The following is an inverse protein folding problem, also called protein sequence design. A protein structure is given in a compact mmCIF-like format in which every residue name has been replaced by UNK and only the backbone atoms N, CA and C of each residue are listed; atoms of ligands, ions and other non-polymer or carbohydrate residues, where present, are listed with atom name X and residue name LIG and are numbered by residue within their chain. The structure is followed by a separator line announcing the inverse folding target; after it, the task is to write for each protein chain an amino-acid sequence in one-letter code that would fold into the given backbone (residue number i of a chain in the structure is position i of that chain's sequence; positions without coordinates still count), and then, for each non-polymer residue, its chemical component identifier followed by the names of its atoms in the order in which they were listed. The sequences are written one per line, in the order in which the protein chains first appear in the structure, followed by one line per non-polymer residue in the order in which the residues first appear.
data_IF_284803072379
#
_entry.id   IF_284803072379
#
_cell.length_a   1.000
_cell.length_b   1.000
_cell.length_c   1.000
_cell.angle_alpha   90.00
_cell.angle_beta   90.00
_cell.angle_gamma   90.00
#
_symmetry.space_group_name_H-M   'P 1'
#
loop_
_entity.id
_entity.type
_entity.pdbx_description
1 polymer ?
#
# COMPACT_ATOMS: atom_id res chain seq x y z
N UNK A 1 0.59 -11.06 -7.73
CA UNK A 1 -0.04 -9.68 -8.16
C UNK A 1 1.02 -8.90 -6.89
N UNK A 2 1.70 -7.91 -7.66
CA UNK A 2 2.98 -7.33 -7.83
C UNK A 2 2.67 -6.24 -6.49
N UNK A 3 3.26 -5.75 -5.45
CA UNK A 3 3.33 -4.57 -4.36
C UNK A 3 3.11 -3.38 -5.32
N UNK A 4 1.66 -2.83 -4.62
CA UNK A 4 1.33 -1.08 -5.37
C UNK A 4 1.38 0.03 -4.37
N UNK A 5 2.22 0.96 -4.43
CA UNK A 5 2.34 1.84 -3.46
C UNK A 5 2.09 3.03 -4.71
N UNK A 6 1.24 4.22 -3.70
CA UNK A 6 0.57 5.14 -3.89
C UNK A 6 0.96 6.34 -3.07
N UNK A 7 1.45 7.51 -3.39
CA UNK A 7 1.23 8.92 -2.74
C UNK A 7 0.37 9.80 -3.29
N UNK A 8 -0.15 10.55 -1.97
CA UNK A 8 -1.14 11.69 -1.93
C UNK A 8 -0.37 12.94 -3.16
N UNK A 9 -1.45 14.00 -3.00
CA UNK A 9 -1.33 14.44 -4.43
C UNK A 9 -0.15 15.78 -4.20
N UNK A 10 0.13 16.43 -2.52
CA UNK A 10 0.87 16.66 -2.61
C UNK A 10 2.79 16.34 -1.31
N UNK A 11 2.57 14.63 -2.04
CA UNK A 11 3.49 13.77 -1.83
C UNK A 11 3.93 13.50 -0.58
N UNK A 12 2.90 13.99 0.51
CA UNK A 12 3.49 14.20 1.73
C UNK A 12 2.77 12.80 2.93
N UNK A 13 1.92 11.91 2.21
CA UNK A 13 1.62 10.52 2.87
C UNK A 13 1.38 9.53 1.60
N UNK A 14 2.05 7.87 1.79
CA UNK A 14 1.80 7.09 0.87
C UNK A 14 1.06 6.26 1.79
N UNK A 15 0.20 4.87 0.83
CA UNK A 15 0.24 3.57 1.07
C UNK A 15 0.60 2.24 0.52
N UNK A 16 0.98 1.36 0.98
CA UNK A 16 1.36 0.84 0.25
C UNK A 16 0.14 -0.75 0.38
N UNK A 17 -0.26 -1.50 -0.97
CA UNK A 17 -0.46 -2.22 -1.12
C UNK A 17 0.03 -3.75 -1.31
N UNK A 18 -0.12 -4.46 -0.42
CA UNK A 18 0.52 -5.88 -1.23
C UNK A 18 -0.70 -7.19 -0.85
N UNK A 19 0.05 -8.48 -1.32
CA UNK A 19 -0.71 -9.67 -1.19
C UNK A 19 -0.16 -10.20 0.10
N UNK A 20 -1.73 -10.32 0.72
CA UNK A 20 -1.33 -11.21 1.81
C UNK A 20 -1.43 -12.56 2.19
N UNK A 21 -1.11 -13.71 2.33
CA UNK A 21 -1.07 -14.98 2.20
C UNK A 21 -1.50 -15.54 4.05
N UNK A 22 -2.64 -16.30 3.81
CA UNK A 22 -2.22 -17.00 5.24
C UNK A 22 -2.18 -18.56 5.35
N UNK A 23 -1.13 -18.85 5.53
CA UNK A 23 -0.39 -19.97 5.51
C UNK A 23 -0.70 -20.89 6.48
N UNK A 24 -1.96 -20.22 7.57
CA UNK A 24 -2.54 -21.34 8.23
C UNK A 24 -3.59 -21.76 7.80
N UNK A 25 -4.38 -21.68 6.64
CA UNK A 25 -5.38 -22.32 5.76
C UNK A 25 -5.17 -22.94 4.83
N UNK A 26 -5.98 -24.28 5.14
CA UNK A 26 -5.65 -25.13 4.03
C UNK A 26 -5.36 -25.23 2.53
N UNK A 27 -5.57 -24.34 1.78
CA UNK A 27 -5.67 -23.66 0.74
C UNK A 27 -5.24 -22.70 0.83
N UNK A 28 -3.89 -22.47 0.20
CA UNK A 28 -2.70 -21.75 0.44
C UNK A 28 -3.03 -20.52 -1.17
N UNK A 29 -3.15 -19.32 -0.94
CA UNK A 29 -3.77 -18.42 -2.28
C UNK A 29 -3.81 -17.04 -1.01
N UNK A 30 -3.89 -16.42 -2.55
CA UNK A 30 -3.85 -14.73 -2.23
C UNK A 30 -4.79 -14.45 -1.80
N UNK A 31 -5.38 -14.27 -0.91
CA UNK A 31 -7.19 -14.36 -0.29
C UNK A 31 -7.25 -12.70 0.31
N UNK A 32 -6.09 -12.16 0.77
CA UNK A 32 -6.45 -10.40 1.35
C UNK A 32 -5.09 -9.73 0.98
N UNK A 33 -5.58 -8.50 1.09
CA UNK A 33 -4.25 -7.39 1.42
C UNK A 33 -3.68 -6.82 2.20
N UNK A 34 -2.36 -6.43 2.56
CA UNK A 34 -2.42 -5.41 3.63
C UNK A 34 -1.92 -4.51 2.91
N UNK A 35 -2.46 -3.24 3.75
CA UNK A 35 -2.39 -1.96 3.43
C UNK A 35 -1.83 -1.28 4.27
N UNK A 36 -0.38 -0.86 3.96
CA UNK A 36 0.50 -0.38 4.65
C UNK A 36 0.23 1.36 4.48
N UNK A 37 0.43 2.42 5.85
CA UNK A 37 0.25 3.57 5.53
C UNK A 37 1.22 4.32 6.06
N UNK A 38 1.73 6.02 5.75
CA UNK A 38 3.12 6.21 6.57
C UNK A 38 3.35 7.64 5.64
N UNK A 39 4.32 8.80 5.96
CA UNK A 39 4.59 9.46 5.38
C UNK A 39 6.00 9.75 4.89
N UNK A 40 6.14 11.03 4.05
CA UNK A 40 7.35 11.55 3.58
C UNK A 40 7.41 12.36 3.98
N UNK A 41 8.85 12.46 4.69
CA UNK A 41 9.11 13.62 5.45
C UNK A 41 9.88 14.40 4.14
N UNK A 42 10.52 16.32 4.17
CA UNK A 42 11.00 16.82 2.91
C UNK A 42 12.82 16.40 3.38
N UNK A 43 13.08 16.11 4.56
CA UNK A 43 14.36 15.95 4.45
C UNK A 43 14.67 14.58 4.92
N UNK A 44 13.80 13.64 4.49
CA UNK A 44 14.20 11.95 4.53
C UNK A 44 13.97 11.41 3.35
N UNK A 45 14.49 10.76 2.61
CA UNK A 45 14.49 10.12 1.43
C UNK A 45 13.95 8.75 1.60
N UNK A 46 13.91 8.59 3.17
CA UNK A 46 13.14 7.18 2.81
C UNK A 46 11.56 7.77 3.60
N UNK A 47 10.21 6.89 3.09
CA UNK A 47 9.15 7.16 3.85
C UNK A 47 9.13 6.37 4.69
N UNK A 48 8.24 6.83 6.12
CA UNK A 48 8.22 6.46 7.02
C UNK A 48 6.75 5.47 7.48
N UNK A 49 6.64 4.06 7.13
CA UNK A 49 5.74 3.41 7.67
C UNK A 49 5.23 3.50 9.12
N UNK A 50 4.31 3.88 9.22
CA UNK A 50 3.41 4.49 10.63
C UNK A 50 2.36 3.22 11.26
N UNK A 51 1.75 2.46 10.49
CA UNK A 51 1.06 1.38 10.37
C UNK A 51 0.56 0.52 9.37
N UNK A 52 0.52 -0.87 9.62
CA UNK A 52 -0.70 -1.75 8.85
C UNK A 52 -1.69 -2.37 8.80
N UNK A 53 -2.63 -2.63 7.90
CA UNK A 53 -3.87 -3.24 8.52
C UNK A 53 -4.23 -4.54 7.26
N UNK A 54 -5.04 -5.55 7.71
CA UNK A 54 -4.84 -6.52 6.44
C UNK A 54 -6.55 -6.34 6.06
N UNK A 55 -6.71 -6.54 4.98
CA UNK A 55 -8.31 -5.95 4.15
C UNK A 55 -8.47 -7.62 3.28
N UNK A 56 -9.89 -7.46 2.89
CA UNK A 56 -10.17 -8.24 2.01
C UNK A 56 -9.87 -7.69 0.26
N UNK A 57 -9.57 -8.59 -0.63
CA UNK A 57 -9.15 -8.28 -1.89
C UNK A 57 -10.17 -7.53 -2.14
N UNK A 58 -11.60 -7.35 -1.83
CA UNK A 58 -12.59 -6.05 -2.44
C UNK A 58 -12.48 -5.26 -1.77
N UNK A 59 -12.16 -5.06 -0.31
CA UNK A 59 -12.11 -3.55 0.09
C UNK A 59 -11.08 -2.89 -0.04
N UNK A 60 -10.06 -3.96 -0.38
CA UNK A 60 -8.75 -2.93 -0.60
C UNK A 60 -8.69 -2.22 -1.77
N UNK A 61 -9.18 -3.00 -2.94
CA UNK A 61 -9.92 -2.33 -4.52
C UNK A 61 -10.42 -1.15 -4.44
N UNK A 62 -11.43 -1.49 -3.49
CA UNK A 62 -12.37 -0.08 -3.59
C UNK A 62 -11.65 1.08 -3.04
N UNK A 63 -10.84 0.99 -1.77
CA UNK A 63 -10.07 1.97 -1.23
C UNK A 63 -9.18 2.35 -2.64
N UNK A 64 -8.24 1.66 -2.83
CA UNK A 64 -7.57 1.79 -4.35
C UNK A 64 -7.83 2.76 -5.55
N UNK A 65 -8.96 2.45 -5.75
CA UNK A 65 -9.92 3.16 -6.41
C UNK A 65 -10.16 4.22 -6.02
N UNK A 66 -11.19 4.39 -4.87
CA UNK A 66 -11.33 6.00 -4.39
C UNK A 66 -10.04 6.87 -4.34
N UNK A 67 -9.03 6.43 -3.53
CA UNK A 67 -7.55 7.06 -3.82
C UNK A 67 -7.14 7.62 -4.49
N UNK A 68 -7.25 6.78 -6.04
CA UNK A 68 -6.93 7.41 -7.40
C UNK A 68 -7.96 8.78 -7.55
N UNK A 69 -8.81 8.42 -7.52
CA UNK A 69 -9.93 9.46 -7.69
C UNK A 69 -9.60 10.49 -6.76
N UNK A 70 -9.13 10.74 -5.78
CA UNK A 70 -8.60 11.97 -5.27
C UNK A 70 -7.49 12.85 -5.36
N UNK A 71 -6.51 12.15 -6.57
CA UNK A 71 -5.51 12.45 -6.85
C UNK A 71 -4.12 11.47 -6.46
N UNK A 72 -4.40 10.34 -5.57
CA UNK A 72 -3.34 9.82 -5.40
C UNK A 72 -2.51 8.91 -6.74
N UNK A 73 -1.65 9.02 -7.08
CA UNK A 73 -0.81 8.57 -7.68
C UNK A 73 0.67 7.29 -7.57
N UNK A 74 0.16 5.98 -8.49
CA UNK A 74 1.09 5.10 -8.04
C UNK A 74 2.49 5.86 -8.25
N UNK A 75 3.37 5.25 -7.01
CA UNK A 75 4.82 5.54 -7.34
C UNK A 75 5.69 4.59 -7.09
N UNK A 76 6.99 5.17 -7.52
CA UNK A 76 8.38 3.53 -7.43
C UNK A 76 9.05 4.21 -6.16
N UNK A 77 8.43 4.98 -5.32
CA UNK A 77 9.74 5.59 -4.06
C UNK A 77 10.30 4.67 -3.13
N UNK A 78 9.37 3.32 -3.04
CA UNK A 78 10.21 1.97 -2.30
C UNK A 78 11.25 1.42 -2.91
N UNK A 79 11.39 1.46 -4.46
CA UNK A 79 12.13 0.46 -5.42
C UNK A 79 13.45 1.12 -5.22
N UNK A 80 13.60 1.71 -4.37
CA UNK A 80 15.19 2.30 -4.33
C UNK A 80 15.75 1.88 -3.32
N UNK A 81 15.10 1.25 -2.09
CA UNK A 81 15.52 0.40 -1.02
C UNK A 81 15.27 -1.04 -0.97
N UNK A 82 14.14 -1.21 -1.76
CA UNK A 82 14.12 -2.83 -1.69
C UNK A 82 15.18 -3.29 -3.22
#
# INVERSE_FOLDING_TARGET
MEKLTLINKDRSRIKVFEPFEDISKPSPGIDAMMISYGCVYKRSSKPVIKGSRVETIATARKEYAELLKEGWKKTSIFRSYF
#
